data_IF_027072203014
#
_entry.id   IF_027072203014
#
_cell.length_a   1.000
_cell.length_b   1.000
_cell.length_c   1.000
_cell.angle_alpha   90.00
_cell.angle_beta   90.00
_cell.angle_gamma   90.00
#
_symmetry.space_group_name_H-M   'P 1'
#
loop_
_entity.id
_entity.type
_entity.pdbx_description
1 polymer ?
#
# COMPACT_ATOMS: atom_id res chain seq x y z
N UNK A 1 29.57 3.30 -15.79
CA UNK A 1 29.42 3.73 -14.39
C UNK A 1 28.52 4.63 -14.38
N UNK A 2 27.20 4.23 -14.03
CA UNK A 2 25.66 5.01 -13.70
C UNK A 2 25.95 5.10 -11.95
N UNK A 3 26.68 6.23 -11.76
CA UNK A 3 26.43 6.74 -10.13
C UNK A 3 25.45 7.72 -9.89
N UNK A 4 25.31 7.87 -8.55
CA UNK A 4 24.32 8.50 -8.16
C UNK A 4 23.42 8.30 -7.76
N UNK A 5 22.95 7.37 -6.35
CA UNK A 5 22.01 6.84 -5.50
C UNK A 5 20.84 8.03 -5.68
N UNK A 6 20.18 8.03 -6.40
CA UNK A 6 18.95 9.05 -6.41
C UNK A 6 17.94 7.98 -5.03
N UNK A 7 18.20 8.90 -3.75
CA UNK A 7 17.35 8.55 -3.05
C UNK A 7 16.02 8.69 -3.38
N UNK A 8 15.45 7.85 -3.09
CA UNK A 8 14.25 8.01 -4.26
C UNK A 8 13.49 8.71 -3.38
N UNK A 9 12.81 9.53 -3.67
CA UNK A 9 11.98 10.37 -2.88
C UNK A 9 11.02 9.53 -1.88
N UNK A 10 10.47 9.57 -0.94
CA UNK A 10 9.24 8.80 -0.56
C UNK A 10 7.97 8.99 -1.33
N UNK A 11 7.40 9.86 -2.04
CA UNK A 11 6.82 9.95 -2.96
C UNK A 11 6.95 9.00 -4.38
N UNK A 12 7.55 9.27 -4.45
CA UNK A 12 8.33 8.45 -5.72
C UNK A 12 8.31 7.08 -5.60
N UNK A 13 8.64 6.42 -4.53
CA UNK A 13 8.92 5.36 -3.98
C UNK A 13 7.23 4.79 -3.62
N UNK A 14 6.63 5.61 -3.20
CA UNK A 14 4.86 5.34 -2.56
C UNK A 14 4.53 5.07 -4.05
N UNK A 15 4.48 5.70 -5.36
CA UNK A 15 4.50 5.91 -6.99
C UNK A 15 4.82 4.19 -7.53
N UNK A 16 6.24 4.15 -7.13
CA UNK A 16 7.23 2.92 -7.98
C UNK A 16 6.04 1.72 -6.92
N UNK A 17 5.84 1.34 -5.53
CA UNK A 17 5.12 0.79 -5.46
C UNK A 17 3.73 0.42 -5.61
N UNK A 18 2.65 1.50 -5.88
CA UNK A 18 1.42 1.12 -6.49
C UNK A 18 1.60 0.83 -7.79
N UNK A 19 2.73 1.09 -8.74
CA UNK A 19 2.77 0.72 -10.43
C UNK A 19 3.23 -0.81 -9.87
N UNK A 20 4.20 -1.55 -9.42
CA UNK A 20 4.72 -2.66 -8.81
C UNK A 20 3.18 -3.49 -8.70
N UNK A 21 2.67 -2.97 -7.92
CA UNK A 21 1.30 -3.92 -7.61
C UNK A 21 0.49 -4.01 -8.43
N UNK A 22 -0.17 -3.00 -9.23
CA UNK A 22 -0.76 -2.93 -10.64
C UNK A 22 -0.20 -3.87 -11.84
N UNK A 23 1.08 -4.02 -11.93
CA UNK A 23 1.65 -4.96 -12.64
C UNK A 23 2.12 -6.22 -12.32
N UNK A 24 1.86 -6.53 -11.14
CA UNK A 24 1.83 -8.03 -10.54
C UNK A 24 0.80 -8.99 -11.14
N UNK A 25 0.99 -10.00 -11.50
CA UNK A 25 0.22 -11.26 -12.20
C UNK A 25 -0.58 -11.96 -11.16
N UNK A 26 -1.86 -11.24 -10.18
CA UNK A 26 -2.70 -12.05 -9.76
C UNK A 26 -3.59 -12.21 -10.59
N UNK A 27 -4.08 -13.67 -9.97
CA UNK A 27 -4.88 -14.10 -10.49
C UNK A 27 -6.22 -13.19 -10.43
N UNK A 28 -7.66 -13.79 -11.06
CA UNK A 28 -9.03 -13.45 -11.17
C UNK A 28 -9.63 -14.17 -9.01
N UNK A 29 -8.99 -15.43 -9.10
CA UNK A 29 -9.51 -15.84 -8.03
C UNK A 29 -9.00 -15.64 -6.50
N UNK A 30 -7.91 -14.75 -6.63
CA UNK A 30 -7.31 -14.17 -5.58
C UNK A 30 -8.39 -13.14 -5.29
N UNK A 31 -9.45 -11.81 -5.63
CA UNK A 31 -10.10 -11.30 -5.53
C UNK A 31 -11.68 -11.80 -5.07
N UNK A 32 -12.02 -12.18 -3.89
CA UNK A 32 -13.30 -12.54 -3.62
C UNK A 32 -14.48 -11.77 -4.76
N UNK A 33 -15.52 -12.63 -5.24
CA UNK A 33 -16.53 -11.55 -5.58
C UNK A 33 -16.47 -11.18 -7.56
N UNK A 34 -15.39 -10.99 -7.71
CA UNK A 34 -14.80 -10.69 -8.95
C UNK A 34 -14.71 -11.66 -9.93
N UNK A 35 -15.92 -11.45 -10.54
CA UNK A 35 -16.30 -12.46 -11.37
C UNK A 35 -15.18 -12.18 -12.78
N UNK A 36 -15.10 -10.79 -13.15
CA UNK A 36 -14.88 -10.09 -14.17
C UNK A 36 -13.60 -9.91 -14.54
N UNK A 37 -12.59 -9.57 -15.51
CA UNK A 37 -11.62 -8.81 -15.79
C UNK A 37 -11.34 -7.31 -15.03
N UNK A 38 -12.45 -6.89 -15.78
CA UNK A 38 -12.83 -5.43 -14.98
C UNK A 38 -12.80 -5.37 -13.54
N UNK A 39 -13.31 -6.07 -12.90
CA UNK A 39 -13.98 -6.26 -11.16
C UNK A 39 -12.22 -6.33 -11.20
N UNK A 40 -11.52 -7.67 -11.27
CA UNK A 40 -10.06 -7.95 -10.99
C UNK A 40 -9.22 -6.65 -10.88
N UNK A 41 -9.38 -5.77 -12.29
CA UNK A 41 -8.11 -4.77 -12.37
C UNK A 41 -8.86 -3.58 -11.38
N UNK A 42 -10.32 -3.50 -10.78
CA UNK A 42 -10.63 -2.22 -9.94
C UNK A 42 -10.03 -2.92 -8.51
N UNK A 43 -10.36 -3.83 -8.41
CA UNK A 43 -9.79 -4.72 -7.16
C UNK A 43 -8.04 -4.43 -6.60
N UNK A 44 -7.03 -4.91 -8.05
CA UNK A 44 -6.27 -4.80 -7.72
C UNK A 44 -5.64 -3.06 -7.81
N UNK A 45 -6.36 -2.02 -8.09
CA UNK A 45 -6.13 -0.99 -7.24
C UNK A 45 -6.49 -0.16 -6.41
N UNK A 46 -7.58 -0.80 -5.81
CA UNK A 46 -7.82 -0.88 -4.41
C UNK A 46 -6.47 -1.24 -3.50
N UNK A 47 -6.48 -2.33 -3.70
CA UNK A 47 -5.20 -3.42 -3.21
C UNK A 47 -4.06 -2.30 -3.47
N UNK A 48 -3.57 -1.94 -4.45
CA UNK A 48 -1.82 -1.19 -5.11
C UNK A 48 -2.27 0.59 -3.90
N UNK A 49 -3.56 0.84 -4.27
CA UNK A 49 -3.85 1.91 -3.32
C UNK A 49 -3.76 1.54 -1.18
N UNK A 50 -4.43 0.64 -1.67
CA UNK A 50 -4.24 0.42 0.32
C UNK A 50 -2.74 -0.24 1.09
N UNK A 51 -2.48 -0.83 -0.26
CA UNK A 51 -0.35 -1.09 0.12
C UNK A 51 0.71 -0.16 0.68
N UNK A 52 0.12 0.69 -0.37
CA UNK A 52 0.86 2.33 -0.50
C UNK A 52 0.56 2.79 0.83
N UNK A 53 -0.54 3.41 0.91
CA UNK A 53 -1.17 4.21 2.30
C UNK A 53 -0.82 3.19 3.50
N UNK A 54 -1.33 1.65 3.76
CA UNK A 54 -0.91 1.12 4.97
C UNK A 54 0.82 1.32 5.07
N UNK A 55 1.34 0.79 4.17
CA UNK A 55 3.23 0.99 4.48
C UNK A 55 3.32 2.25 4.87
N UNK A 56 2.70 3.29 4.50
CA UNK A 56 3.39 4.58 4.77
C UNK A 56 3.11 4.86 6.87
N UNK A 57 1.70 4.25 7.21
CA UNK A 57 0.74 4.12 8.12
C UNK A 57 2.19 3.66 8.74
N UNK A 58 2.52 2.52 8.61
CA UNK A 58 2.91 1.32 9.35
C UNK A 58 4.78 1.95 9.57
N UNK A 59 5.28 2.28 8.59
CA UNK A 59 6.48 3.47 8.94
C UNK A 59 6.41 4.07 9.76
N UNK A 60 5.23 4.99 9.93
CA UNK A 60 4.72 6.40 10.95
C UNK A 60 4.70 6.30 12.03
N UNK A 61 3.75 4.69 12.24
CA UNK A 61 4.07 3.99 13.74
C UNK A 61 5.02 3.24 14.37
N UNK A 62 5.74 3.02 13.42
CA UNK A 62 7.07 2.16 13.55
C UNK A 62 8.01 3.11 13.95
N UNK A 63 8.08 4.64 13.37
CA UNK A 63 9.22 6.10 13.83
C UNK A 63 8.97 6.32 15.49
N UNK A 64 7.35 6.40 15.73
CA UNK A 64 7.08 6.76 17.00
C UNK A 64 7.20 5.91 17.72
N UNK A 65 6.98 4.26 17.68
CA UNK A 65 7.24 3.81 18.91
C UNK A 65 8.77 3.67 18.91
N UNK A 66 9.64 3.78 18.00
CA UNK A 66 11.11 3.86 18.30
C UNK A 66 12.03 5.10 18.65
N UNK A 67 10.65 6.25 18.76
CA UNK A 67 11.32 7.52 18.63
C UNK A 67 12.10 8.17 17.93
N UNK A 68 12.11 7.50 16.27
CA UNK A 68 13.03 7.71 15.17
C UNK A 68 14.33 7.23 15.04
N UNK A 69 14.74 6.37 16.63
CA UNK A 69 16.18 5.28 16.06
C UNK A 69 16.01 4.67 15.43
N UNK A 70 17.10 4.65 14.10
CA UNK A 70 16.79 3.98 12.70
C UNK A 70 17.54 1.97 13.34
N UNK A 71 18.18 2.78 14.40
CA UNK A 71 18.94 0.75 14.90
C UNK A 71 17.59 -0.03 15.24
N UNK A 72 16.99 0.88 16.08
CA UNK A 72 15.79 -0.21 16.60
C UNK A 72 14.40 -0.43 15.71
N UNK A 73 14.55 0.66 15.16
CA UNK A 73 13.56 0.53 13.99
C UNK A 73 13.73 -0.99 12.80
N UNK A 74 15.38 -0.85 12.26
CA UNK A 74 15.67 -2.12 11.48
C UNK A 74 15.47 -3.28 12.69
N UNK A 75 15.70 -3.47 13.74
CA UNK A 75 16.06 -4.61 14.75
C UNK A 75 14.60 -5.05 14.61
N UNK A 76 13.14 -4.08 15.02
CA UNK A 76 11.86 -4.66 14.47
C UNK A 76 11.17 -4.87 13.42
N UNK A 77 11.45 -3.94 12.16
CA UNK A 77 11.41 -4.46 10.54
C UNK A 77 10.74 -5.73 10.62
N UNK A 78 11.60 -6.51 10.24
CA UNK A 78 11.27 -8.52 9.83
C UNK A 78 10.41 -8.62 10.28
N UNK A 79 9.85 -8.12 11.63
CA UNK A 79 8.51 -8.27 12.42
C UNK A 79 7.69 -7.78 11.82
N UNK A 80 7.35 -6.62 11.79
CA UNK A 80 6.68 -5.71 10.96
C UNK A 80 6.58 -6.34 10.06
N UNK A 81 6.97 -6.65 8.83
CA UNK A 81 7.44 -6.83 7.24
C UNK A 81 6.33 -8.42 7.40
N UNK A 82 6.81 -9.40 8.18
CA UNK A 82 6.32 -10.64 8.81
C UNK A 82 4.77 -10.63 9.18
N UNK A 83 3.95 -9.78 10.56
CA UNK A 83 2.89 -9.65 10.33
C UNK A 83 2.25 -8.44 9.85
N UNK A 84 2.27 -7.64 8.76
CA UNK A 84 1.64 -7.09 7.60
C UNK A 84 1.53 -7.85 6.68
N UNK A 85 2.35 -9.01 5.95
CA UNK A 85 1.73 -10.04 5.20
C UNK A 85 0.43 -11.11 5.81
N UNK A 86 1.18 -11.64 6.78
CA UNK A 86 0.43 -12.35 7.17
C UNK A 86 -1.35 -11.82 7.81
N UNK A 87 -0.87 -10.39 7.78
CA UNK A 87 -2.43 -9.92 8.03
C UNK A 87 -2.99 -9.86 6.99
N UNK A 88 -1.95 -10.01 5.79
CA UNK A 88 -3.13 -9.72 4.16
C UNK A 88 -3.33 -11.55 3.78
N UNK A 89 -2.96 -12.48 4.94
CA UNK A 89 -3.56 -13.82 4.33
C UNK A 89 -4.42 -13.95 4.85
N UNK A 90 -5.10 -12.99 5.97
CA UNK A 90 -5.82 -13.65 7.23
C UNK A 90 -5.45 -14.12 8.36
N UNK A 91 -4.10 -14.24 8.53
CA UNK A 91 -3.60 -14.45 9.94
C UNK A 91 -3.64 -12.93 11.07
N UNK A 92 -4.12 -13.32 11.82
CA UNK A 92 -4.00 -11.24 12.62
C UNK A 92 -3.33 -11.55 13.93
N UNK A 93 -2.58 -13.16 13.85
CA UNK A 93 -2.08 -13.69 15.64
C UNK A 93 -0.91 -12.07 15.71
N UNK A 94 -0.41 -11.84 14.81
CA UNK A 94 0.52 -11.33 14.91
C UNK A 94 0.56 -9.62 15.32
N UNK A 95 -0.65 -8.70 14.56
CA UNK A 95 -0.87 -7.85 14.45
C UNK A 95 -0.71 -7.23 15.15
N UNK A 96 -1.58 -7.19 16.62
CA UNK A 96 -1.57 -6.71 17.69
C UNK A 96 -0.10 -6.31 18.27
N UNK A 97 1.11 -6.68 18.23
CA UNK A 97 2.28 -6.71 18.39
C UNK A 97 2.84 -6.27 17.39
N UNK A 98 2.74 -6.24 16.41
CA UNK A 98 3.71 -5.83 15.12
C UNK A 98 3.09 -5.17 13.74
N UNK A 99 1.71 -5.43 13.67
CA UNK A 99 1.59 -5.14 12.62
C UNK A 99 1.10 -2.96 12.51
N UNK A 100 0.94 -2.71 14.05
CA UNK A 100 0.91 -0.83 14.60
C UNK A 100 -0.10 -0.60 13.63
N UNK A 101 -0.87 -1.04 12.99
CA UNK A 101 -2.07 -0.46 12.21
C UNK A 101 -3.31 -1.43 12.27
N UNK A 102 -3.28 -2.51 12.61
CA UNK A 102 -4.41 -3.84 12.89
C UNK A 102 -4.40 -3.98 14.37
N UNK A 103 -5.60 -4.38 14.84
CA UNK A 103 -5.13 -4.80 16.11
C UNK A 103 -5.36 -6.11 17.07
N UNK A 104 -5.84 -6.81 15.78
CA UNK A 104 -5.89 -7.94 15.60
C UNK A 104 -7.14 -8.63 16.45
N UNK A 105 -7.41 -9.72 16.18
CA UNK A 105 -8.82 -10.39 17.19
C UNK A 105 -10.12 -10.38 15.94
N UNK A 106 -11.29 -10.17 16.59
CA UNK A 106 -12.86 -10.19 16.55
C UNK A 106 -12.68 -9.65 14.98
N UNK A 107 -13.34 -9.97 14.41
CA UNK A 107 -13.63 -9.78 13.03
C UNK A 107 -13.20 -8.29 12.47
N UNK A 108 -14.15 -7.33 13.70
CA UNK A 108 -14.43 -5.53 13.23
C UNK A 108 -12.72 -4.82 13.69
N UNK A 109 -11.72 -5.57 14.54
CA UNK A 109 -10.50 -4.73 14.64
C UNK A 109 -9.72 -5.30 13.95
N UNK A 110 -9.92 -6.14 12.86
CA UNK A 110 -9.10 -5.89 11.90
C UNK A 110 -8.68 -5.50 10.61
N UNK A 111 -7.81 -5.17 9.92
CA UNK A 111 -7.45 -4.09 8.54
C UNK A 111 -8.58 -3.88 7.69
N UNK A 112 -8.73 -5.36 7.37
CA UNK A 112 -9.84 -5.26 6.60
C UNK A 112 -11.10 -4.71 6.43
N UNK A 113 -11.43 -4.25 7.83
CA UNK A 113 -12.45 -3.81 8.34
C UNK A 113 -12.14 -2.28 8.39
N UNK A 114 -10.96 -2.04 8.76
CA UNK A 114 -10.74 -0.55 9.19
C UNK A 114 -9.99 0.22 8.09
N UNK A 115 -10.08 -0.21 7.07
CA UNK A 115 -9.10 0.72 5.77
C UNK A 115 -10.50 0.71 4.92
N UNK A 116 -10.41 1.89 4.97
CA UNK A 116 -11.67 3.26 3.97
C UNK A 116 -11.78 2.50 2.64
N UNK A 117 -10.62 2.59 1.97
CA UNK A 117 -10.82 1.76 0.82
C UNK A 117 -10.94 0.58 0.58
N UNK A 118 -10.28 -0.69 1.35
CA UNK A 118 -10.59 -1.79 0.91
C UNK A 118 -12.27 -2.35 1.60
N UNK A 119 -13.04 -1.46 2.28
CA UNK A 119 -14.56 -1.66 2.94
C UNK A 119 -15.13 -0.23 2.07
N UNK A 120 -14.93 -0.05 1.59
CA UNK A 120 -15.25 1.48 0.49
C UNK A 120 -16.13 -0.10 -1.42
N UNK A 121 -14.90 -0.69 -1.46
CA UNK A 121 -15.15 -1.45 -2.62
C UNK A 121 -15.56 -3.06 -2.14
N UNK A 122 -15.49 -3.62 -1.13
CA UNK A 122 -16.49 -4.32 -0.36
C UNK A 122 -15.28 -5.82 -0.41
N UNK A 123 -13.91 -5.31 -0.32
CA UNK A 123 -12.78 -6.02 -0.30
C UNK A 123 -12.23 -6.45 0.96
N UNK A 124 -12.73 -7.84 1.69
CA UNK A 124 -12.80 -8.16 3.09
C UNK A 124 -11.74 -8.83 3.09
N UNK A 125 -11.47 -10.02 2.13
CA UNK A 125 -10.03 -10.84 2.44
C UNK A 125 -9.80 -10.99 0.60
N UNK A 126 -8.73 -11.64 0.79
CA UNK A 126 -7.87 -12.34 -0.16
C UNK A 126 -8.09 -13.67 -0.15
N UNK A 127 -8.09 -14.57 -1.23
CA UNK A 127 -7.78 -15.64 -1.72
C UNK A 127 -5.97 -15.98 -2.25
N UNK A 128 -5.08 -15.74 -1.29
CA UNK A 128 -3.66 -15.90 -1.83
C UNK A 128 -3.37 -17.45 -1.94
N UNK A 129 -2.78 -17.79 -3.05
CA UNK A 129 -2.06 -19.05 -2.87
C UNK A 129 -0.52 -18.30 -2.63
N UNK A 130 0.50 -19.55 -2.63
CA UNK A 130 1.54 -18.92 -2.42
C UNK A 130 2.33 -17.68 -3.63
N UNK A 131 2.42 -17.88 -4.38
CA UNK A 131 2.83 -17.21 -5.81
C UNK A 131 1.77 -15.42 -5.60
N UNK A 132 0.97 -15.66 -4.64
CA UNK A 132 0.00 -14.29 -4.59
C UNK A 132 1.03 -13.76 -3.29
N UNK A 133 1.03 -14.67 -2.46
CA UNK A 133 1.81 -14.18 -0.76
C UNK A 133 3.03 -13.78 -1.45
N UNK A 134 4.02 -14.23 -2.12
CA UNK A 134 5.41 -14.27 -2.46
C UNK A 134 5.65 -12.53 -3.09
N UNK A 135 4.43 -11.77 -4.22
CA UNK A 135 3.86 -10.94 -4.70
C UNK A 135 4.06 -10.02 -3.67
N UNK A 136 2.91 -9.96 -2.68
CA UNK A 136 2.78 -9.58 -1.78
C UNK A 136 3.82 -9.23 -0.68
N UNK A 137 4.91 -9.79 -0.39
CA UNK A 137 5.56 -9.43 -0.02
C UNK A 137 6.92 -8.70 -0.34
N UNK A 138 6.55 -9.33 -1.54
CA UNK A 138 8.13 -8.37 -2.46
C UNK A 138 7.45 -7.03 -2.80
N UNK A 139 5.86 -6.76 -2.32
CA UNK A 139 5.48 -5.15 -3.07
C UNK A 139 5.91 -4.94 -1.51
N UNK A 140 5.03 -5.69 -0.54
CA UNK A 140 5.56 -4.83 1.09
C UNK A 140 6.80 -4.37 1.09
N UNK A 141 8.27 -5.21 0.89
CA UNK A 141 9.38 -4.72 0.78
C UNK A 141 9.74 -3.63 0.42
N UNK A 142 9.33 -3.13 -0.81
CA UNK A 142 9.83 -1.83 -0.94
C UNK A 142 10.16 -0.52 -0.21
N UNK A 143 8.97 -0.49 0.60
CA UNK A 143 8.66 0.25 1.70
C UNK A 143 9.07 -0.10 3.08
N UNK A 144 8.68 -1.62 3.45
CA UNK A 144 9.01 -1.94 4.80
C UNK A 144 10.52 -3.06 4.87
N UNK A 145 11.64 -2.23 4.52
CA UNK A 145 13.28 -2.51 4.06
C UNK A 145 13.58 -1.65 4.90
N UNK A 146 15.13 -2.27 5.36
CA UNK A 146 16.11 -1.14 5.64
C UNK A 146 16.76 -0.23 5.25
N UNK A 147 16.62 -0.05 3.85
CA UNK A 147 17.09 0.94 3.11
C UNK A 147 15.89 1.78 3.00
N UNK A 148 14.99 1.41 3.25
CA UNK A 148 13.97 2.86 3.01
C UNK A 148 13.70 3.22 4.67
N UNK A 149 13.67 2.53 5.57
CA UNK A 149 13.88 2.99 7.41
C UNK A 149 15.33 3.99 7.28
N UNK A 150 16.38 3.51 7.44
CA UNK A 150 17.34 4.34 6.80
C UNK A 150 17.62 6.06 5.96
N UNK A 151 16.90 5.76 5.03
CA UNK A 151 16.50 6.62 4.32
C UNK A 151 16.00 8.00 4.70
N UNK A 152 14.66 7.47 5.61
CA UNK A 152 13.78 8.22 6.23
C UNK A 152 14.35 9.09 6.99
N UNK A 153 15.47 8.20 7.81
CA UNK A 153 16.13 8.86 8.60
C UNK A 153 17.22 9.97 8.46
N UNK A 154 17.56 10.03 7.10
CA UNK A 154 18.76 10.73 6.81
C UNK A 154 18.04 11.87 6.20
N UNK A 155 16.35 12.03 5.52
CA UNK A 155 15.72 13.12 5.12
C UNK A 155 15.59 13.83 6.01
N UNK A 156 14.99 13.87 7.26
CA UNK A 156 14.90 14.33 8.43
C UNK A 156 15.52 15.18 9.13
N UNK A 157 17.53 15.03 8.66
CA UNK A 157 18.42 15.53 9.47
C UNK A 157 18.41 16.71 9.12
N UNK A 158 18.19 16.89 7.39
CA UNK A 158 18.47 18.12 6.43
C UNK A 158 17.40 19.14 6.33
N UNK A 159 16.96 18.95 7.02
CA UNK A 159 15.20 20.11 6.84
C UNK A 159 15.71 21.39 7.47
N UNK A 160 16.12 22.42 6.73
CA UNK A 160 16.19 23.78 6.47
C UNK A 160 14.68 24.17 5.48
N UNK A 161 14.48 23.00 4.48
CA UNK A 161 13.63 23.58 3.59
C UNK A 161 12.71 22.53 3.49
N UNK A 162 11.17 22.37 3.94
CA UNK A 162 9.94 22.51 2.99
C UNK A 162 9.44 21.68 4.35
N UNK A 163 8.61 22.62 5.30
CA UNK A 163 7.11 22.67 5.88
C UNK A 163 6.26 22.22 5.37
N UNK A 164 6.20 21.92 3.97
CA UNK A 164 5.58 21.62 3.09
C UNK A 164 4.96 19.79 3.09
N UNK A 165 5.84 19.09 2.96
CA UNK A 165 5.60 18.17 2.52
C UNK A 165 5.38 17.13 3.45
N UNK A 166 5.29 17.32 5.38
CA UNK A 166 4.37 16.64 6.03
C UNK A 166 2.61 16.36 5.97
N UNK A 167 2.31 17.71 5.42
CA UNK A 167 1.06 18.14 5.20
C UNK A 167 0.15 17.15 4.16
N UNK A 168 1.21 16.86 3.01
CA UNK A 168 0.15 15.91 1.68
C UNK A 168 0.19 14.57 3.17
N UNK A 169 1.37 13.92 3.22
CA UNK A 169 1.14 12.30 4.00
C UNK A 169 -0.13 12.30 4.80
N UNK A 170 -0.52 13.93 5.94
CA UNK A 170 -1.18 13.73 6.58
C UNK A 170 -2.64 13.84 5.79
N UNK A 171 -2.63 14.99 4.69
CA UNK A 171 -4.23 14.91 3.89
C UNK A 171 -4.34 13.33 3.16
N UNK A 172 -3.59 12.33 2.69
CA UNK A 172 -3.72 11.47 2.23
C UNK A 172 -4.41 10.56 3.90
N UNK A 173 -4.04 10.67 5.02
CA UNK A 173 -4.64 10.19 5.87
C UNK A 173 -5.96 10.53 6.49
N UNK A 174 -6.34 12.12 6.41
CA UNK A 174 -7.00 12.49 7.23
C UNK A 174 -8.62 12.22 6.21
N UNK A 175 -8.68 11.54 4.91
CA UNK A 175 -9.52 11.36 4.13
C UNK A 175 -9.56 13.06 3.14
N UNK A 176 -8.89 14.00 3.46
CA UNK A 176 -8.73 15.19 3.07
C UNK A 176 -7.77 15.38 1.16
N UNK A 177 -7.65 13.92 0.82
CA UNK A 177 -7.76 14.15 -0.39
C UNK A 177 -8.73 14.33 -1.59
N UNK A 178 -9.00 15.48 -1.62
CA UNK A 178 -10.71 15.76 -2.44
C UNK A 178 -10.90 14.92 -3.83
N UNK A 179 -12.01 14.85 -3.87
CA UNK A 179 -12.48 14.17 -5.13
C UNK A 179 -12.54 14.86 -6.17
N UNK A 180 -11.13 15.28 -6.41
CA UNK A 180 -11.14 16.27 -8.12
C UNK A 180 -9.72 16.33 -8.88
N UNK A 181 -9.63 14.79 -8.81
CA UNK A 181 -8.29 14.94 -9.73
C UNK A 181 -8.39 13.64 -10.14
N UNK A 182 -8.27 12.36 -9.78
CA UNK A 182 -8.03 10.79 -10.05
C UNK A 182 -9.03 10.01 -10.64
N UNK A 183 -10.48 10.51 -10.25
CA UNK A 183 -11.72 9.95 -10.60
C UNK A 183 -12.01 9.87 -12.07
N UNK A 184 -11.87 10.96 -12.47
CA UNK A 184 -11.86 11.61 -13.62
C UNK A 184 -10.80 10.76 -14.80
N UNK A 185 -9.36 10.71 -14.08
CA UNK A 185 -8.67 9.95 -15.18
C UNK A 185 -9.21 8.21 -15.00
N UNK A 186 -9.82 7.79 -14.07
CA UNK A 186 -10.58 6.63 -14.09
C UNK A 186 -11.87 6.00 -14.78
N UNK A 187 -12.49 7.05 -14.62
CA UNK A 187 -14.12 7.33 -15.74
C UNK A 187 -13.51 7.29 -16.86
N UNK A 188 -12.64 8.05 -17.24
CA UNK A 188 -12.05 8.29 -18.94
C UNK A 188 -11.20 7.27 -18.98
N UNK A 189 -10.63 6.55 -18.50
CA UNK A 189 -10.14 5.33 -18.98
C UNK A 189 -11.13 3.93 -19.20
N UNK A 190 -12.03 4.02 -18.17
CA UNK A 190 -13.34 2.80 -18.74
C UNK A 190 -13.83 3.55 -19.59
N UNK A 191 -14.35 4.43 -19.95
CA UNK A 191 -14.67 4.82 -20.94
C UNK A 191 -14.18 4.62 -22.47
N UNK A 192 -13.07 5.09 -22.54
CA UNK A 192 -11.90 4.91 -23.85
C UNK A 192 -11.68 3.86 -23.64
N UNK A 193 -11.75 2.64 -23.16
CA UNK A 193 -11.70 1.27 -23.39
C UNK A 193 -13.16 0.62 -23.77
N UNK A 194 -14.49 1.03 -23.22
CA UNK A 194 -15.37 0.96 -23.63
C UNK A 194 -16.16 1.36 -25.00
N UNK A 195 -15.32 2.48 -25.48
CA UNK A 195 -15.61 3.05 -27.24
C UNK A 195 -14.53 2.23 -27.86
N UNK A 196 -13.68 1.61 -27.56
CA UNK A 196 -13.26 0.64 -28.95
C UNK A 196 -13.77 -0.87 -28.92
N UNK A 197 -14.43 -1.25 -28.15
CA UNK A 197 -15.24 -2.62 -28.29
C UNK A 197 -16.46 -2.21 -29.28
N UNK A 198 -17.15 -0.73 -29.09
CA UNK A 198 -18.37 -0.77 -29.85
C UNK A 198 -17.71 -0.69 -31.74
N UNK A 199 -17.07 -0.70 -32.29
CA UNK A 199 -16.45 -0.19 -33.30
C UNK A 199 -15.68 -1.76 -33.87
N UNK A 200 -16.36 -2.58 -33.54
CA UNK A 200 -15.51 -4.13 -33.68
C UNK A 200 -17.20 -5.10 -34.34
N UNK A 201 -18.35 -4.66 -34.05
CA UNK A 201 -19.49 -5.12 -34.15
C UNK A 201 -20.19 -4.40 -35.26
N UNK A 202 -19.80 -3.81 -36.29
CA UNK A 202 -20.86 -3.87 -37.75
C UNK A 202 -20.44 -4.59 -39.18
#
# INVERSE_FOLDING_TARGET
>A
MWDVKSLADPAHLGQAQFRKCMRAHFSTDMFPGMKTREGKIGAQMVLSRDIKARCSLVCKELTKDCSGQTKTMREKLPLVLDATHRCYSGDFSRCKRYSFVCNGGTSSGTWWNRAILLSKYKLYSLNMNEKHKHLILEILKMKLTDEYVTAMSLGADNTTCGLEKQDLINAEMDGRYSEFSEERVFEKHIQSRNSEVYHMER
#
